data_IF_161077291227
#
_entry.id   IF_161077291227
#
_cell.length_a   1.000
_cell.length_b   1.000
_cell.length_c   1.000
_cell.angle_alpha   90.00
_cell.angle_beta   90.00
_cell.angle_gamma   90.00
#
_symmetry.space_group_name_H-M   'P 1'
#
loop_
_entity.id
_entity.type
_entity.pdbx_description
1 polymer ?
#
# COMPACT_ATOMS: atom_id res chain seq x y z
N UNK A 1 2.48 -23.56 16.67
CA UNK A 1 1.39 -22.61 17.34
C UNK A 1 0.17 -23.53 16.38
N UNK A 2 -0.99 -23.59 17.41
CA UNK A 2 -2.29 -23.77 17.25
C UNK A 2 -2.70 -22.99 16.05
N UNK A 3 -3.57 -23.87 15.42
CA UNK A 3 -4.42 -23.31 14.12
C UNK A 3 -5.70 -22.43 14.76
N UNK A 4 -6.09 -21.14 14.80
CA UNK A 4 -7.27 -20.53 15.59
C UNK A 4 -8.33 -21.12 14.99
N UNK A 5 -9.09 -22.23 15.32
CA UNK A 5 -10.13 -22.47 13.89
C UNK A 5 -11.23 -21.28 14.02
N UNK A 6 -11.71 -20.90 12.80
CA UNK A 6 -12.73 -20.48 12.20
C UNK A 6 -13.89 -20.27 12.83
N UNK A 7 -14.29 -21.23 13.63
CA UNK A 7 -15.51 -21.54 14.41
C UNK A 7 -15.54 -20.96 15.28
N UNK A 8 -14.63 -21.10 16.28
CA UNK A 8 -14.14 -20.09 17.33
C UNK A 8 -14.17 -18.33 17.28
N UNK A 9 -13.94 -17.90 16.20
CA UNK A 9 -13.91 -16.27 16.20
C UNK A 9 -15.77 -16.20 16.14
N UNK A 10 -16.09 -17.28 15.36
CA UNK A 10 -17.61 -16.91 14.77
C UNK A 10 -18.68 -17.30 16.09
N UNK A 11 -18.62 -18.46 17.40
CA UNK A 11 -19.07 -18.25 18.23
C UNK A 11 -18.48 -17.25 19.08
N UNK A 12 -17.53 -16.87 19.35
CA UNK A 12 -17.13 -15.18 19.84
C UNK A 12 -18.31 -14.25 19.68
N UNK A 13 -18.56 -13.90 17.96
CA UNK A 13 -19.37 -13.42 17.56
C UNK A 13 -21.21 -13.67 17.81
N UNK A 14 -21.32 -14.71 17.61
CA UNK A 14 -22.46 -15.42 18.24
C UNK A 14 -23.04 -15.11 19.55
N UNK A 15 -21.91 -15.27 20.64
CA UNK A 15 -22.54 -15.29 21.80
C UNK A 15 -22.59 -13.52 22.12
N UNK A 16 -21.40 -12.82 21.67
CA UNK A 16 -21.90 -11.37 21.98
C UNK A 16 -22.88 -10.41 20.93
N UNK A 17 -23.09 -11.32 20.19
CA UNK A 17 -25.02 -10.51 19.60
C UNK A 17 -25.53 -11.03 20.31
N UNK A 18 -26.01 -12.38 20.81
CA UNK A 18 -27.28 -13.05 21.87
C UNK A 18 -27.24 -12.04 23.38
N UNK A 19 -26.17 -11.52 23.37
CA UNK A 19 -26.21 -10.70 24.74
C UNK A 19 -26.16 -9.06 24.66
N UNK A 20 -25.76 -8.90 23.17
CA UNK A 20 -26.13 -7.20 23.25
C UNK A 20 -27.01 -7.21 22.28
N UNK A 21 -28.13 -7.85 21.64
CA UNK A 21 -29.61 -7.96 21.12
C UNK A 21 -30.33 -8.25 21.86
N UNK A 22 -29.91 -9.41 21.97
CA UNK A 22 -30.89 -10.27 23.16
C UNK A 22 -31.49 -9.81 24.79
N UNK A 23 -30.23 -10.14 25.85
CA UNK A 23 -30.42 -10.27 27.21
C UNK A 23 -29.94 -8.98 27.66
N UNK A 24 -29.31 -7.90 26.97
CA UNK A 24 -29.59 -6.26 27.78
C UNK A 24 -31.34 -5.80 27.17
N UNK A 25 -31.57 -5.89 26.10
CA UNK A 25 -32.91 -5.53 26.10
C UNK A 25 -34.16 -6.10 26.93
N UNK A 26 -33.93 -7.76 26.85
CA UNK A 26 -34.63 -8.15 28.06
C UNK A 26 -34.62 -7.84 29.42
N UNK A 27 -33.54 -7.43 30.08
CA UNK A 27 -33.44 -7.27 31.18
C UNK A 27 -33.86 -5.72 31.32
N UNK A 28 -33.39 -4.77 30.19
CA UNK A 28 -34.56 -3.26 30.90
C UNK A 28 -35.41 -3.54 30.75
N UNK A 29 -36.29 -4.27 29.97
CA UNK A 29 -37.71 -4.55 29.91
C UNK A 29 -38.53 -4.85 31.22
N UNK A 30 -37.75 -5.37 31.63
CA UNK A 30 -38.10 -6.00 32.87
C UNK A 30 -37.26 -5.14 34.54
N UNK A 31 -36.99 -3.66 33.48
CA UNK A 31 -36.10 -2.62 34.82
C UNK A 31 -35.53 -3.60 35.50
N UNK A 32 -34.67 -4.43 35.43
CA UNK A 32 -33.32 -5.46 36.25
C UNK A 32 -32.13 -4.50 35.26
N UNK A 33 -31.79 -3.06 35.95
CA UNK A 33 -30.71 -2.53 35.58
C UNK A 33 -29.66 -2.86 36.06
N UNK A 34 -29.13 -3.97 36.82
CA UNK A 34 -28.25 -4.36 37.44
C UNK A 34 -27.58 -5.55 36.29
N UNK A 35 -28.73 -6.37 36.02
CA UNK A 35 -28.33 -7.06 35.21
C UNK A 35 -28.32 -7.59 33.90
N UNK A 36 -29.07 -6.42 33.25
CA UNK A 36 -28.28 -5.73 32.08
C UNK A 36 -26.91 -4.71 31.75
N UNK A 37 -26.63 -4.14 32.65
CA UNK A 37 -25.12 -4.05 32.83
C UNK A 37 -24.24 -5.06 33.12
N UNK A 38 -24.55 -5.90 33.70
CA UNK A 38 -23.90 -7.47 33.45
C UNK A 38 -23.70 -7.97 32.10
N UNK A 39 -24.85 -8.17 31.42
CA UNK A 39 -25.04 -8.54 30.23
C UNK A 39 -24.45 -7.82 28.97
N UNK A 40 -24.14 -5.88 29.09
CA UNK A 40 -23.16 -5.72 28.49
C UNK A 40 -21.95 -5.68 28.92
N UNK A 41 -21.45 -5.57 30.04
CA UNK A 41 -20.08 -6.18 29.98
C UNK A 41 -19.70 -7.34 29.45
N UNK A 42 -20.26 -8.36 29.46
CA UNK A 42 -19.99 -9.87 28.80
C UNK A 42 -20.57 -9.39 27.52
N UNK A 43 -21.01 -8.89 26.53
CA UNK A 43 -21.14 -8.67 25.45
C UNK A 43 -19.72 -7.51 25.10
N UNK A 44 -19.14 -7.08 25.71
CA UNK A 44 -17.69 -6.63 25.37
C UNK A 44 -16.83 -7.00 25.47
N UNK A 45 -16.86 -7.91 25.94
CA UNK A 45 -15.70 -9.40 26.83
C UNK A 45 -15.54 -10.09 25.30
N UNK A 46 -16.45 -10.56 24.76
CA UNK A 46 -16.80 -11.75 23.50
C UNK A 46 -16.37 -10.95 22.56
N UNK A 47 -17.27 -9.61 22.35
CA UNK A 47 -16.46 -8.73 21.66
C UNK A 47 -15.19 -8.58 20.85
N UNK A 48 -14.48 -8.24 22.14
CA UNK A 48 -12.78 -7.79 22.66
C UNK A 48 -11.93 -9.20 22.25
N UNK A 49 -12.46 -10.37 22.32
CA UNK A 49 -12.17 -11.31 22.61
C UNK A 49 -12.33 -12.02 20.77
N UNK A 50 -13.28 -11.84 19.91
CA UNK A 50 -12.90 -11.89 19.15
C UNK A 50 -12.41 -11.32 17.64
N UNK A 51 -12.11 -9.88 18.40
CA UNK A 51 -11.29 -8.81 17.72
C UNK A 51 -9.87 -9.70 17.85
N UNK A 52 -9.29 -9.71 19.10
CA UNK A 52 -7.93 -10.16 19.56
C UNK A 52 -8.19 -11.06 18.63
N UNK A 53 -8.40 -12.55 18.39
CA UNK A 53 -8.44 -14.02 17.96
C UNK A 53 -8.57 -13.52 16.14
N UNK A 54 -9.44 -12.61 15.73
CA UNK A 54 -9.09 -12.34 14.65
C UNK A 54 -7.90 -11.73 14.11
N UNK A 55 -7.29 -10.53 14.78
CA UNK A 55 -5.72 -9.81 14.88
C UNK A 55 -5.11 -10.72 14.57
N UNK A 56 -5.10 -12.08 15.88
CA UNK A 56 -4.07 -13.06 16.10
C UNK A 56 -4.23 -13.86 14.95
N UNK A 57 -5.30 -14.38 13.93
CA UNK A 57 -5.14 -15.66 13.28
C UNK A 57 -4.45 -15.07 12.21
N UNK A 58 -5.01 -13.64 11.55
CA UNK A 58 -4.19 -12.74 10.70
C UNK A 58 -2.70 -13.00 10.81
N UNK A 59 -2.10 -12.32 11.64
CA UNK A 59 -0.94 -12.73 12.18
C UNK A 59 -0.27 -13.97 11.65
N UNK A 60 -0.88 -14.73 12.27
CA UNK A 60 -0.52 -16.15 12.55
C UNK A 60 -0.42 -16.80 10.59
N UNK A 61 -1.66 -16.40 9.77
CA UNK A 61 -1.49 -16.83 8.44
C UNK A 61 -0.36 -16.28 7.59
N UNK A 62 -0.54 -14.99 7.99
CA UNK A 62 0.99 -14.08 7.61
C UNK A 62 2.36 -14.69 7.77
N UNK A 63 2.36 -15.04 9.00
CA UNK A 63 3.48 -16.06 9.42
C UNK A 63 4.05 -17.51 8.93
N UNK A 64 2.26 -18.12 8.51
CA UNK A 64 2.47 -19.25 7.94
C UNK A 64 2.69 -19.64 6.25
N UNK A 65 2.66 -18.00 5.95
CA UNK A 65 3.31 -17.89 4.36
C UNK A 65 4.20 -17.80 3.96
N UNK A 66 5.61 -18.03 4.84
CA UNK A 66 6.75 -17.02 4.48
C UNK A 66 7.75 -18.34 3.33
N UNK A 67 7.67 -19.93 3.84
CA UNK A 67 8.64 -20.37 3.55
C UNK A 67 8.31 -21.34 2.33
N UNK A 68 7.29 -21.46 2.13
CA UNK A 68 6.64 -21.80 0.84
C UNK A 68 5.82 -21.17 -0.21
N UNK A 69 6.09 -19.61 -0.26
CA UNK A 69 6.34 -18.43 -0.94
C UNK A 69 7.19 -17.82 -1.20
N UNK A 70 8.42 -17.84 -0.26
CA UNK A 70 8.88 -17.40 -0.56
C UNK A 70 10.27 -18.66 -1.72
N UNK A 71 10.08 -19.63 -1.63
CA UNK A 71 10.66 -20.93 -2.72
C UNK A 71 9.59 -20.49 -4.11
N UNK A 72 8.71 -20.28 -3.72
CA UNK A 72 7.67 -19.65 -5.27
C UNK A 72 8.23 -18.45 -5.72
N UNK A 73 8.80 -17.53 -5.06
CA UNK A 73 9.22 -16.30 -5.39
C UNK A 73 10.82 -16.16 -6.43
N UNK A 74 11.33 -17.53 -6.28
CA UNK A 74 12.63 -17.46 -6.78
C UNK A 74 12.79 -18.39 -7.88
N UNK A 75 11.40 -19.11 -8.31
CA UNK A 75 11.26 -20.17 -9.47
C UNK A 75 10.20 -19.75 -9.84
N UNK A 76 10.24 -19.92 -11.23
CA UNK A 76 9.52 -20.42 -12.73
C UNK A 76 9.10 -19.47 -13.96
N UNK A 77 8.99 -17.96 -13.51
CA UNK A 77 8.39 -17.91 -15.33
C UNK A 77 9.23 -16.23 -15.55
N UNK A 78 10.09 -16.34 -16.66
CA UNK A 78 10.66 -15.64 -17.28
C UNK A 78 10.00 -14.22 -17.76
N UNK A 79 8.93 -14.40 -17.16
CA UNK A 79 7.98 -13.46 -17.51
C UNK A 79 8.02 -12.09 -16.81
N UNK A 80 8.33 -12.46 -15.69
CA UNK A 80 8.29 -11.86 -14.17
C UNK A 80 9.61 -11.25 -14.27
N UNK A 81 10.89 -11.60 -14.51
CA UNK A 81 11.83 -10.67 -14.77
C UNK A 81 12.07 -9.71 -16.65
N UNK A 82 11.08 -10.34 -17.31
CA UNK A 82 10.89 -9.71 -18.54
C UNK A 82 10.06 -8.35 -18.19
N UNK A 83 9.53 -8.42 -17.24
CA UNK A 83 8.96 -6.91 -16.43
C UNK A 83 10.05 -5.88 -16.06
N UNK A 84 10.80 -6.42 -15.02
CA UNK A 84 11.36 -5.48 -14.74
C UNK A 84 13.06 -5.33 -15.49
N UNK A 85 12.92 -6.17 -16.39
CA UNK A 85 14.55 -5.55 -17.48
C UNK A 85 13.60 -4.25 -18.33
N UNK A 86 12.45 -4.40 -18.63
CA UNK A 86 11.66 -3.63 -19.71
C UNK A 86 11.00 -2.23 -18.82
N UNK A 87 11.52 -2.26 -17.46
CA UNK A 87 11.27 -0.78 -16.79
C UNK A 87 11.54 0.15 -17.40
N UNK A 88 12.81 0.43 -17.82
CA UNK A 88 13.81 1.73 -17.89
C UNK A 88 13.17 2.16 -19.50
N UNK A 89 12.74 1.67 -20.40
CA UNK A 89 11.99 1.27 -21.37
C UNK A 89 10.75 2.05 -21.81
N UNK A 90 9.69 1.32 -20.60
CA UNK A 90 8.44 1.52 -20.42
C UNK A 90 8.48 2.93 -20.03
N UNK A 91 9.36 3.12 -18.78
CA UNK A 91 9.44 4.52 -18.02
C UNK A 91 9.16 5.94 -19.76
N UNK A 92 10.66 5.38 -20.33
CA UNK A 92 10.77 6.58 -21.31
C UNK A 92 9.37 6.73 -21.95
N UNK A 93 8.77 5.66 -22.26
CA UNK A 93 7.45 5.88 -23.26
C UNK A 93 6.31 6.95 -22.38
N UNK A 94 6.06 6.97 -21.06
CA UNK A 94 5.36 7.33 -20.03
C UNK A 94 6.50 8.54 -20.12
N UNK A 95 7.36 9.15 -19.91
CA UNK A 95 8.14 10.55 -20.07
C UNK A 95 7.73 11.11 -21.37
N UNK A 96 8.23 10.41 -22.20
CA UNK A 96 8.26 11.13 -23.63
C UNK A 96 6.83 11.65 -24.46
N UNK A 97 6.09 10.41 -23.69
CA UNK A 97 4.37 10.86 -23.81
C UNK A 97 3.90 12.31 -22.91
N UNK A 98 4.47 12.38 -21.67
CA UNK A 98 4.20 13.59 -20.39
C UNK A 98 4.34 14.04 -21.10
N UNK A 99 5.67 14.25 -21.86
CA UNK A 99 6.91 15.49 -22.26
C UNK A 99 5.66 16.67 -22.81
N UNK A 100 5.27 15.85 -23.51
CA UNK A 100 4.06 17.04 -24.32
C UNK A 100 3.39 17.69 -23.37
N UNK A 101 2.38 17.35 -22.18
CA UNK A 101 1.82 17.89 -21.63
C UNK A 101 2.28 18.70 -20.48
N UNK A 102 3.77 18.69 -20.08
CA UNK A 102 5.16 19.71 -20.02
C UNK A 102 5.36 20.65 -20.61
N UNK A 103 5.30 20.22 -21.59
CA UNK A 103 5.43 21.73 -22.71
C UNK A 103 4.65 22.30 -23.03
N UNK A 104 3.47 22.29 -22.78
CA UNK A 104 2.61 22.97 -23.06
C UNK A 104 2.29 24.56 -22.45
N UNK A 105 3.34 24.52 -21.21
CA UNK A 105 2.97 25.63 -20.40
C UNK A 105 1.94 25.88 -19.52
N UNK A 106 0.72 25.33 -19.34
CA UNK A 106 -0.66 25.44 -18.83
C UNK A 106 -0.95 24.33 -18.09
N UNK A 107 -1.10 24.69 -16.56
CA UNK A 107 -0.54 24.09 -15.11
C UNK A 107 -1.40 22.96 -15.08
N UNK A 108 -2.76 22.93 -15.80
CA UNK A 108 -3.74 22.14 -15.47
C UNK A 108 -3.34 20.52 -16.31
N UNK A 109 -2.17 21.09 -17.55
CA UNK A 109 -2.22 19.73 -18.13
C UNK A 109 -0.58 19.75 -17.96
N UNK A 110 0.15 20.32 -17.67
CA UNK A 110 1.27 19.83 -16.52
C UNK A 110 1.23 19.32 -15.75
N UNK A 111 -0.13 19.48 -14.76
CA UNK A 111 -0.08 18.73 -13.86
C UNK A 111 -0.92 17.32 -13.80
N UNK A 112 -1.83 17.08 -15.29
CA UNK A 112 -2.27 15.62 -15.31
C UNK A 112 -1.25 14.84 -16.17
N UNK A 113 0.12 15.71 -16.85
CA UNK A 113 0.63 14.60 -16.91
C UNK A 113 2.22 14.26 -16.21
N UNK A 114 1.84 15.10 -15.21
CA UNK A 114 2.76 14.64 -14.16
C UNK A 114 1.86 13.39 -13.27
N UNK A 115 0.67 13.67 -13.48
CA UNK A 115 -0.18 12.17 -13.03
C UNK A 115 0.01 11.26 -13.89
N UNK A 116 0.15 11.54 -14.86
CA UNK A 116 -0.08 9.46 -15.83
C UNK A 116 1.07 9.11 -15.85
N UNK A 117 2.39 9.98 -15.26
CA UNK A 117 3.89 9.26 -14.95
C UNK A 117 3.64 8.68 -13.13
N UNK A 118 2.71 9.48 -12.18
CA UNK A 118 2.62 8.82 -11.10
C UNK A 118 1.64 8.21 -11.50
N UNK A 119 0.83 7.43 -12.12
CA UNK A 119 -0.03 6.05 -11.99
C UNK A 119 0.53 4.79 -12.80
N UNK A 120 1.61 4.93 -13.67
CA UNK A 120 2.71 4.54 -14.03
C UNK A 120 3.80 3.63 -13.08
N UNK A 121 4.46 4.62 -11.86
CA UNK A 121 5.50 4.63 -11.22
C UNK A 121 4.65 3.50 -10.17
N UNK A 122 3.06 4.12 -9.77
CA UNK A 122 2.32 3.24 -8.91
C UNK A 122 2.12 2.03 -9.43
N UNK A 123 1.90 1.85 -10.29
CA UNK A 123 1.66 0.08 -11.41
C UNK A 123 2.90 -0.29 -10.94
N UNK A 124 3.83 0.22 -11.87
CA UNK A 124 5.31 -0.41 -11.79
C UNK A 124 5.58 -0.90 -10.01
N UNK A 125 5.33 -0.16 -9.06
CA UNK A 125 6.45 -0.31 -7.91
C UNK A 125 5.36 -1.49 -7.29
N UNK A 126 3.34 -1.68 -7.56
CA UNK A 126 2.85 -2.27 -7.10
C UNK A 126 2.98 -3.75 -8.03
N UNK A 127 3.32 -4.07 -9.02
CA UNK A 127 4.23 -5.09 -9.86
C UNK A 127 5.28 -5.59 -9.02
N UNK A 128 5.90 -4.68 -8.31
CA UNK A 128 7.62 -5.17 -7.74
C UNK A 128 6.99 -5.76 -6.52
N UNK A 129 5.93 -5.42 -5.70
CA UNK A 129 5.19 -5.69 -4.49
C UNK A 129 5.13 -6.75 -4.37
N UNK A 130 4.77 -7.38 -5.70
CA UNK A 130 4.09 -9.10 -5.64
C UNK A 130 5.00 -10.12 -5.58
N UNK A 131 6.40 -9.66 -5.56
CA UNK A 131 7.79 -9.83 -4.97
C UNK A 131 8.14 -10.25 -3.81
N UNK A 132 7.28 -9.55 -2.89
CA UNK A 132 6.98 -9.32 -1.32
C UNK A 132 6.01 -10.65 -1.00
N UNK A 133 6.03 -11.33 0.38
CA UNK A 133 5.18 -12.17 1.25
C UNK A 133 4.18 -10.94 1.22
N UNK A 134 3.04 -11.93 1.44
CA UNK A 134 1.82 -11.85 1.82
C UNK A 134 2.11 -10.95 3.30
N UNK A 135 1.37 -10.00 3.22
CA UNK A 135 1.79 -9.45 4.80
C UNK A 135 2.45 -8.13 5.09
N UNK A 136 4.16 -8.42 4.07
CA UNK A 136 4.97 -7.63 4.05
C UNK A 136 4.84 -5.48 4.03
N UNK A 137 4.10 -5.60 2.97
CA UNK A 137 3.21 -4.07 3.27
C UNK A 137 1.98 -3.71 4.15
N UNK A 138 2.36 -4.58 5.26
CA UNK A 138 1.26 -4.35 6.14
C UNK A 138 -0.39 -5.20 6.05
N UNK A 139 -0.90 -5.46 7.30
CA UNK A 139 -2.26 -5.80 7.05
C UNK A 139 -3.09 -5.73 5.94
N UNK A 140 -2.98 -4.50 5.21
CA UNK A 140 -4.39 -3.99 4.06
C UNK A 140 -3.33 -4.49 3.23
N UNK A 141 -2.30 -5.38 2.74
CA UNK A 141 -1.77 -5.43 1.53
C UNK A 141 -0.49 -4.07 1.24
N UNK A 142 0.05 -4.63 -0.41
CA UNK A 142 0.92 -3.70 -1.12
C UNK A 142 0.14 -2.14 -1.54
N UNK A 143 -1.15 -2.41 -2.37
CA UNK A 143 -1.96 -1.47 -2.83
C UNK A 143 -2.54 -0.16 -1.63
N UNK A 144 -3.13 -0.83 -0.03
CA UNK A 144 -3.02 -0.05 0.30
C UNK A 144 -1.86 0.86 1.32
N UNK A 145 -0.87 0.03 1.11
CA UNK A 145 0.50 1.27 1.67
C UNK A 145 0.96 1.54 0.40
N UNK A 146 1.37 1.55 -0.78
CA UNK A 146 1.51 2.32 -2.00
C UNK A 146 0.44 3.44 -2.31
N UNK A 147 -0.73 3.62 -1.93
CA UNK A 147 -1.23 4.59 -2.03
C UNK A 147 -1.21 5.82 -0.84
N UNK A 148 -1.24 4.76 0.45
CA UNK A 148 -1.18 5.71 1.39
C UNK A 148 0.31 6.54 1.49
N UNK A 149 1.36 6.24 1.07
CA UNK A 149 2.53 6.51 0.83
C UNK A 149 1.96 7.66 -0.30
N UNK A 150 2.15 7.42 -1.48
CA UNK A 150 1.83 8.77 -2.07
C UNK A 150 0.77 9.70 -2.29
N UNK A 151 -0.22 9.38 -1.47
CA UNK A 151 -0.41 10.36 -0.43
C UNK A 151 -0.01 11.10 0.36
N UNK A 152 0.40 10.20 1.17
CA UNK A 152 1.14 11.42 2.38
C UNK A 152 2.61 12.22 1.42
N UNK A 153 3.03 11.89 0.32
CA UNK A 153 3.81 12.27 -0.23
C UNK A 153 3.79 13.60 -0.70
N UNK A 154 2.61 13.37 -1.33
CA UNK A 154 1.25 14.62 -2.00
C UNK A 154 0.91 15.72 -0.79
N UNK A 155 0.64 15.09 0.42
CA UNK A 155 0.47 15.96 1.27
C UNK A 155 1.63 17.08 2.23
N UNK A 156 2.76 16.09 2.24
CA UNK A 156 4.11 16.64 3.43
C UNK A 156 4.74 17.74 1.37
N UNK A 157 4.68 17.39 0.54
CA UNK A 157 5.46 18.35 -0.70
C UNK A 157 4.48 19.49 -0.73
N UNK A 158 2.92 19.42 -0.34
CA UNK A 158 2.19 20.64 -0.93
C UNK A 158 2.39 21.44 0.30
N UNK A 159 2.70 21.29 1.90
CA UNK A 159 3.16 21.68 3.44
C UNK A 159 4.68 22.96 2.82
N UNK A 160 5.26 21.92 2.07
CA UNK A 160 6.67 22.37 1.52
C UNK A 160 6.45 23.40 0.84
N UNK A 161 5.81 23.53 -0.33
CA UNK A 161 5.26 24.27 -0.95
C UNK A 161 4.90 25.48 -0.56
N UNK A 162 3.54 25.61 0.11
CA UNK A 162 2.74 26.85 0.49
C UNK A 162 2.95 26.58 2.55
N UNK A 163 4.08 27.19 2.60
CA UNK A 163 4.21 27.41 3.76
C UNK A 163 3.54 28.43 4.66
N UNK A 164 2.84 29.24 3.64
CA UNK A 164 1.91 30.10 4.57
C UNK A 164 0.26 29.81 4.75
N UNK A 165 0.46 28.48 4.09
CA UNK A 165 -0.85 28.14 4.26
C UNK A 165 -1.89 27.53 2.67
N UNK A 166 -2.75 26.31 2.42
CA UNK A 166 -3.02 26.23 1.57
C UNK A 166 -3.52 27.16 0.21
N UNK A 167 -3.37 27.18 -0.83
CA UNK A 167 -3.72 28.04 -1.81
C UNK A 167 -2.67 29.09 -2.40
N UNK A 168 -1.93 29.48 -1.36
CA UNK A 168 -0.42 30.36 -1.22
C UNK A 168 -0.16 30.59 -2.60
N UNK A 169 0.46 29.55 -2.65
CA UNK A 169 1.39 28.94 -3.93
C UNK A 169 0.90 29.39 -5.43
N UNK A 170 -0.19 29.50 -5.72
CA UNK A 170 -1.14 29.57 -7.13
C UNK A 170 -1.19 28.27 -7.40
N UNK A 171 -1.34 27.63 -8.63
CA UNK A 171 -1.37 27.03 -9.50
C UNK A 171 0.15 26.19 -9.80
N UNK A 172 0.34 26.69 -9.92
CA UNK A 172 1.91 25.89 -10.35
C UNK A 172 2.79 25.15 -9.14
N UNK A 173 2.46 25.66 -8.23
CA UNK A 173 2.41 24.23 -6.73
C UNK A 173 1.93 23.18 -7.17
N UNK A 174 0.79 23.03 -7.59
CA UNK A 174 0.53 21.66 -7.98
C UNK A 174 1.18 20.59 -9.59
N UNK A 175 1.98 21.83 -9.82
CA UNK A 175 2.98 21.08 -10.85
C UNK A 175 4.27 20.89 -10.30
N UNK A 176 4.51 21.86 -8.96
CA UNK A 176 5.63 21.46 -8.42
C UNK A 176 5.77 20.11 -7.72
N UNK A 177 4.66 20.21 -7.21
CA UNK A 177 4.38 18.65 -6.21
C UNK A 177 4.27 17.31 -6.99
N UNK A 178 3.77 17.54 -7.83
CA UNK A 178 3.94 16.84 -8.73
C UNK A 178 4.83 15.85 -9.46
N UNK A 179 6.39 16.89 -9.52
CA UNK A 179 7.57 16.59 -10.06
C UNK A 179 8.17 15.71 -8.66
N UNK A 180 7.63 16.07 -7.48
CA UNK A 180 8.51 15.76 -6.40
C UNK A 180 8.50 14.75 -5.86
N UNK A 181 6.67 14.58 -6.51
CA UNK A 181 6.25 13.00 -6.02
C UNK A 181 6.64 11.84 -7.03
N UNK A 182 7.01 12.51 -8.31
CA UNK A 182 7.84 11.16 -9.31
C UNK A 182 9.01 10.68 -8.53
N UNK A 183 9.42 11.86 -8.56
CA UNK A 183 11.04 11.75 -7.68
C UNK A 183 11.59 11.11 -6.71
N UNK A 184 10.58 11.20 -5.60
CA UNK A 184 10.55 9.92 -4.85
C UNK A 184 9.52 8.62 -4.81
N UNK A 185 8.88 8.10 -6.38
CA UNK A 185 8.62 7.39 -6.74
C UNK A 185 9.54 6.48 -7.82
N UNK A 186 9.96 7.26 -8.34
CA UNK A 186 11.56 6.75 -8.86
C UNK A 186 12.52 6.27 -8.12
N UNK A 187 12.77 6.83 -7.41
CA UNK A 187 13.48 6.52 -6.29
C UNK A 187 13.24 5.47 -5.40
N UNK A 188 11.47 5.09 -4.55
CA UNK A 188 11.27 4.00 -4.27
C UNK A 188 11.16 2.52 -5.49
N UNK A 189 10.87 2.97 -6.52
CA UNK A 189 10.79 1.79 -7.92
C UNK A 189 12.29 1.13 -8.04
N UNK A 190 13.79 2.00 -7.95
CA UNK A 190 14.88 1.73 -8.08
C UNK A 190 15.43 0.84 -6.57
N UNK A 191 14.74 1.47 -5.77
CA UNK A 191 14.89 0.67 -4.38
C UNK A 191 14.88 -0.48 -4.11
N UNK A 192 13.15 -0.57 -4.53
CA UNK A 192 12.74 -1.81 -4.41
C UNK A 192 13.26 -2.94 -5.58
N UNK A 193 13.67 -2.32 -6.81
CA UNK A 193 14.36 -3.41 -7.73
C UNK A 193 15.54 -3.70 -7.09
N UNK A 194 16.49 -3.43 -6.70
CA UNK A 194 17.79 -2.75 -5.82
C UNK A 194 18.08 -4.27 -4.99
N UNK A 195 16.71 -3.96 -4.32
CA UNK A 195 16.55 -5.27 -3.04
C UNK A 195 16.07 -6.11 -3.46
N UNK A 196 15.19 -6.38 -4.61
CA UNK A 196 14.93 -7.44 -5.13
C UNK A 196 16.49 -8.26 -6.05
N UNK A 197 17.02 -7.64 -6.22
CA UNK A 197 18.15 -8.02 -6.75
C UNK A 197 19.70 -8.07 -6.14
N UNK A 198 19.64 -7.67 -5.43
CA UNK A 198 21.06 -7.61 -4.56
C UNK A 198 21.69 -8.71 -4.13
N UNK A 199 21.53 -9.55 -4.16
CA UNK A 199 21.96 -11.11 -3.90
C UNK A 199 21.73 -12.24 -5.35
N UNK A 200 22.03 -11.56 -6.24
CA UNK A 200 21.37 -12.16 -7.85
C UNK A 200 22.35 -11.68 -9.18
N UNK A 201 23.02 -13.01 -9.13
CA UNK A 201 24.30 -12.73 -10.05
C UNK A 201 24.37 -12.52 -11.61
N UNK A 202 22.60 -12.65 -11.88
CA UNK A 202 21.87 -12.59 -13.41
C UNK A 202 21.77 -11.88 -13.80
N UNK A 203 21.57 -9.93 -13.17
CA UNK A 203 20.79 -8.60 -12.85
C UNK A 203 22.00 -7.91 -12.73
N UNK A 204 21.89 -7.20 -13.71
CA UNK A 204 23.24 -6.64 -13.74
C UNK A 204 22.52 -4.72 -13.33
N UNK A 205 22.74 -4.57 -12.38
CA UNK A 205 21.37 -3.86 -11.77
C UNK A 205 21.79 -2.00 -12.20
N UNK A 206 23.64 -2.28 -12.09
CA UNK A 206 24.25 -0.76 -12.47
C UNK A 206 23.94 -0.41 -13.73
N UNK A 207 24.07 -1.81 -14.74
CA UNK A 207 24.21 -1.22 -16.13
C UNK A 207 22.37 -1.05 -16.26
N UNK A 208 20.97 -1.84 -15.54
CA UNK A 208 19.69 -1.55 -15.34
C UNK A 208 19.69 0.02 -15.14
N UNK A 209 19.87 0.56 -13.78
CA UNK A 209 19.76 1.67 -13.54
C UNK A 209 20.58 2.61 -14.18
N UNK A 210 21.61 2.53 -15.28
CA UNK A 210 22.08 3.47 -16.61
C UNK A 210 21.47 3.39 -16.97
N UNK A 211 20.57 2.78 -18.00
CA UNK A 211 20.04 2.75 -18.94
C UNK A 211 18.69 3.76 -18.38
N UNK A 212 18.28 3.08 -17.37
CA UNK A 212 17.13 4.14 -16.72
C UNK A 212 18.12 6.05 -16.51
N UNK A 213 19.23 6.36 -15.81
CA UNK A 213 19.58 7.52 -15.76
C UNK A 213 20.25 7.99 -16.90
N UNK A 214 20.78 7.73 -17.86
CA UNK A 214 21.34 7.87 -19.19
C UNK A 214 20.06 8.83 -19.96
N UNK A 215 18.96 8.11 -19.95
CA UNK A 215 17.89 8.80 -20.60
C UNK A 215 16.91 9.98 -19.97
N UNK A 216 17.81 10.33 -18.96
CA UNK A 216 17.38 11.71 -18.28
C UNK A 216 18.73 12.57 -18.74
N UNK A 217 19.76 11.97 -19.01
CA UNK A 217 20.90 13.59 -19.61
C UNK A 217 20.89 13.52 -21.10
N UNK A 218 20.51 12.78 -21.96
CA UNK A 218 20.42 13.16 -23.65
C UNK A 218 19.41 14.73 -24.03
N UNK A 219 20.00 15.55 -22.81
CA UNK A 219 19.47 16.87 -22.77
C UNK A 219 20.25 17.60 -22.30
#
# INVERSE_FOLDING_TARGET
>A
MRKIPEWTIQLAWAICSVFATGAVWYFLSLKQYSDAAYATVVALIFAGAAIYLHRRKDKADAVASPVEEFARRYTGQASDIRFIKALPKLRRVVYDSAREGWDTGITVEMRQASYDVIDFLEYAWLRLAEFYPVGHFGLRGPRSYIRNYIRDRFQFHWAKHEPNGPGTGGTIVGVLVGGDVIDDLERMTSDTVRALFVHHDNFEFDEWQRERSAQAQEE
#
